data_IF_199318447566
#
_entry.id   IF_199318447566
#
_cell.length_a   1.000
_cell.length_b   1.000
_cell.length_c   1.000
_cell.angle_alpha   90.00
_cell.angle_beta   90.00
_cell.angle_gamma   90.00
#
_symmetry.space_group_name_H-M   'P 1'
#
loop_
_entity.id
_entity.type
_entity.pdbx_description
1 polymer ?
#
# COMPACT_ATOMS: atom_id res chain seq x y z
N UNK A 1 -24.08 55.23 -13.21
CA UNK A 1 -24.81 53.92 -13.77
C UNK A 1 -22.84 53.63 -14.37
N UNK A 2 -22.42 53.83 -15.31
CA UNK A 2 -21.14 53.40 -15.59
C UNK A 2 -19.74 52.63 -15.01
N UNK A 3 -19.80 53.32 -13.31
CA UNK A 3 -19.43 52.74 -12.33
C UNK A 3 -19.50 51.51 -11.86
N UNK A 4 -20.85 51.43 -11.13
CA UNK A 4 -21.24 50.13 -10.96
C UNK A 4 -21.81 48.82 -11.82
N UNK A 5 -21.28 49.34 -13.04
CA UNK A 5 -21.07 48.40 -14.00
C UNK A 5 -19.48 47.53 -13.96
N UNK A 6 -19.06 48.20 -13.81
CA UNK A 6 -17.58 48.11 -13.44
C UNK A 6 -17.45 47.40 -12.08
N UNK A 7 -17.89 47.87 -11.16
CA UNK A 7 -17.74 46.92 -10.21
C UNK A 7 -18.57 45.34 -9.74
N UNK A 8 -19.60 45.61 -10.64
CA UNK A 8 -19.63 44.21 -10.82
C UNK A 8 -19.07 43.12 -11.67
N UNK A 9 -18.60 43.63 -12.97
CA UNK A 9 -17.86 42.83 -13.53
C UNK A 9 -16.20 42.26 -12.83
N UNK A 10 -15.65 43.30 -11.76
CA UNK A 10 -14.58 42.98 -11.39
C UNK A 10 -15.17 41.91 -10.10
N UNK A 11 -16.60 41.34 -9.87
CA UNK A 11 -17.01 40.65 -8.79
C UNK A 11 -16.90 39.09 -9.52
N UNK A 12 -17.39 39.00 -11.30
CA UNK A 12 -17.79 37.52 -11.91
C UNK A 12 -15.87 37.50 -12.13
N UNK A 13 -14.96 38.29 -11.85
CA UNK A 13 -13.67 37.82 -12.43
C UNK A 13 -13.25 37.23 -11.37
N UNK A 14 -13.80 37.74 -10.24
CA UNK A 14 -13.14 36.73 -9.12
C UNK A 14 -13.95 35.88 -8.23
N UNK A 15 -14.98 35.38 -9.18
CA UNK A 15 -15.80 34.27 -9.04
C UNK A 15 -15.43 33.18 -9.71
N UNK A 16 -14.19 32.89 -9.79
CA UNK A 16 -13.14 31.57 -10.79
C UNK A 16 -11.96 31.65 -10.41
N UNK A 17 -11.63 31.65 -8.95
CA UNK A 17 -10.72 30.99 -8.12
C UNK A 17 -10.79 30.50 -7.02
N UNK A 18 -11.13 30.17 -6.14
CA UNK A 18 -11.85 30.06 -4.60
C UNK A 18 -12.39 28.51 -4.20
N UNK A 19 -13.14 27.51 -5.19
CA UNK A 19 -13.97 26.52 -4.93
C UNK A 19 -12.90 25.27 -4.60
N UNK A 20 -11.27 25.25 -4.99
CA UNK A 20 -10.91 24.16 -5.63
C UNK A 20 -9.37 24.19 -4.58
N UNK A 21 -9.15 24.05 -3.66
CA UNK A 21 -7.93 23.32 -3.20
C UNK A 21 -8.43 23.08 -1.64
N UNK A 22 -9.02 22.25 -0.89
CA UNK A 22 -8.21 21.76 0.02
C UNK A 22 -7.15 21.09 -0.27
N UNK A 23 -6.08 22.09 0.29
CA UNK A 23 -4.59 21.06 0.33
C UNK A 23 -4.38 20.52 1.36
N UNK A 24 -5.21 19.01 1.67
CA UNK A 24 -4.15 18.43 2.78
C UNK A 24 -2.91 17.88 2.88
N UNK A 25 -2.09 18.28 2.27
CA UNK A 25 -1.42 18.41 1.75
C UNK A 25 0.02 18.99 2.30
N UNK A 26 0.87 18.90 3.83
CA UNK A 26 1.85 19.65 4.00
C UNK A 26 2.61 19.96 3.13
N UNK A 27 2.88 19.74 2.04
CA UNK A 27 3.92 19.78 1.14
C UNK A 27 3.61 20.48 -0.27
N UNK A 28 4.56 20.38 -1.33
CA UNK A 28 3.83 20.84 -2.69
C UNK A 28 3.44 19.97 -3.48
N UNK A 29 1.94 20.20 -3.82
CA UNK A 29 0.92 19.35 -4.29
C UNK A 29 1.06 19.29 -5.96
N UNK A 30 1.48 18.57 -7.20
CA UNK A 30 1.53 18.26 -8.32
C UNK A 30 0.51 17.19 -8.65
N UNK A 31 -0.60 18.20 -9.37
CA UNK A 31 -1.68 17.14 -9.76
C UNK A 31 -1.33 16.28 -11.81
N UNK A 32 -1.66 15.04 -11.17
CA UNK A 32 -1.64 14.09 -12.37
C UNK A 32 -2.81 14.10 -13.39
N UNK A 33 -3.20 14.88 -14.14
CA UNK A 33 -4.27 14.92 -14.69
C UNK A 33 -4.35 13.69 -15.80
N UNK A 34 -3.04 13.22 -16.31
CA UNK A 34 -2.90 12.04 -17.74
C UNK A 34 -1.71 11.28 -17.74
N UNK A 35 -1.58 9.99 -17.94
CA UNK A 35 -0.86 9.60 -18.11
C UNK A 35 -0.11 9.84 -19.83
N UNK A 36 1.41 9.54 -19.89
CA UNK A 36 1.63 10.12 -21.26
C UNK A 36 1.93 8.38 -22.26
N UNK A 37 1.81 7.06 -21.31
CA UNK A 37 1.18 5.98 -22.08
C UNK A 37 0.19 5.56 -21.62
N UNK A 38 -0.73 4.97 -22.44
CA UNK A 38 -2.08 4.64 -22.14
C UNK A 38 -1.75 3.15 -22.82
N UNK A 39 -2.10 1.72 -22.08
CA UNK A 39 -2.22 0.76 -22.94
C UNK A 39 -3.40 0.03 -22.06
N UNK A 40 -3.68 -1.40 -22.85
CA UNK A 40 -4.65 -2.30 -22.65
C UNK A 40 -3.65 -3.73 -22.27
N UNK A 41 -4.07 -4.55 -21.57
CA UNK A 41 -3.08 -5.61 -21.34
C UNK A 41 -4.45 -6.96 -21.10
N UNK A 42 -4.06 -7.69 -22.02
CA UNK A 42 -4.83 -9.10 -21.24
C UNK A 42 -4.71 -9.74 -20.53
N UNK A 43 -4.91 -10.59 -19.49
CA UNK A 43 -4.66 -11.31 -18.72
C UNK A 43 -5.01 -12.87 -18.79
N UNK A 44 -3.67 -13.90 -18.68
CA UNK A 44 -3.94 -14.99 -18.37
C UNK A 44 -4.77 -15.91 -17.19
N UNK A 45 -5.35 -16.67 -16.57
CA UNK A 45 -5.88 -16.85 -15.56
C UNK A 45 -4.61 -18.00 -15.00
N UNK A 46 -4.92 -18.26 -14.40
CA UNK A 46 -3.79 -19.33 -14.08
C UNK A 46 -4.63 -20.31 -12.87
N UNK A 47 -4.61 -21.69 -13.48
CA UNK A 47 -5.55 -22.35 -12.37
C UNK A 47 -5.07 -22.85 -11.49
N UNK A 48 -5.07 -22.23 -9.84
CA UNK A 48 -4.42 -23.07 -9.60
C UNK A 48 -5.29 -23.14 -8.04
N UNK A 49 -5.74 -23.78 -7.20
CA UNK A 49 -6.30 -23.37 -5.80
C UNK A 49 -5.31 -23.31 -4.95
N UNK A 50 -5.75 -22.12 -4.54
CA UNK A 50 -5.53 -21.74 -3.30
C UNK A 50 -6.31 -21.21 -2.12
N UNK A 51 -6.69 -21.84 -1.55
CA UNK A 51 -8.04 -21.50 -0.63
C UNK A 51 -7.60 -20.88 0.56
N UNK A 52 -8.10 -19.86 0.86
CA UNK A 52 -7.99 -18.53 1.69
C UNK A 52 -6.65 -17.70 1.50
N UNK A 53 -6.56 -17.86 0.54
CA UNK A 53 -5.27 -16.21 0.33
C UNK A 53 -6.03 -15.30 0.33
N UNK A 54 -5.49 -13.89 1.60
CA UNK A 54 -6.02 -12.79 1.39
C UNK A 54 -4.78 -12.26 0.36
N UNK A 55 -3.45 -12.00 0.65
CA UNK A 55 -2.34 -11.46 -0.40
C UNK A 55 -1.39 -12.36 -0.94
N UNK A 56 -0.98 -11.79 -2.00
CA UNK A 56 0.32 -12.73 -2.89
C UNK A 56 1.88 -11.66 -2.79
N UNK A 57 2.83 -12.35 -2.69
CA UNK A 57 3.94 -11.47 -2.88
C UNK A 57 4.67 -12.79 -4.12
N UNK A 58 5.61 -11.77 -4.70
CA UNK A 58 6.99 -12.09 -5.98
C UNK A 58 8.09 -12.20 -4.89
N UNK A 59 9.05 -13.69 -4.61
CA UNK A 59 10.13 -13.66 -4.17
C UNK A 59 10.84 -14.31 -4.87
N UNK A 60 12.07 -14.08 -5.40
CA UNK A 60 13.24 -14.32 -6.82
C UNK A 60 12.28 -15.49 -7.21
N UNK A 61 12.38 -16.90 -6.93
CA UNK A 61 11.83 -17.83 -7.81
C UNK A 61 10.89 -18.27 -6.83
N UNK A 62 10.17 -17.97 -5.56
CA UNK A 62 9.18 -18.21 -4.58
C UNK A 62 7.81 -16.98 -5.05
N UNK A 63 6.73 -17.96 -5.16
CA UNK A 63 5.44 -17.11 -5.10
C UNK A 63 4.77 -17.23 -3.50
N UNK A 64 4.31 -16.52 -2.97
CA UNK A 64 3.94 -16.45 -1.15
C UNK A 64 2.16 -15.85 -1.14
N UNK A 65 1.44 -16.83 -0.27
CA UNK A 65 0.31 -17.01 -0.37
C UNK A 65 0.14 -16.56 1.25
N UNK A 66 -0.80 -15.61 1.20
CA UNK A 66 -0.78 -14.95 3.05
C UNK A 66 -1.98 -15.30 3.41
N UNK A 67 -2.87 -16.14 4.20
CA UNK A 67 -3.75 -16.61 4.66
C UNK A 67 -4.07 -15.85 6.31
N UNK A 68 -4.64 -15.00 6.03
CA UNK A 68 -4.60 -13.70 7.46
C UNK A 68 -5.58 -14.71 8.57
N UNK A 69 -6.41 -15.79 8.15
CA UNK A 69 -7.99 -16.47 8.98
C UNK A 69 -6.49 -17.63 9.65
N UNK A 70 -5.19 -17.90 9.11
CA UNK A 70 -4.59 -19.17 10.06
C UNK A 70 -5.47 -20.13 9.72
N UNK A 71 -6.03 -20.05 9.71
CA UNK A 71 -6.61 -21.54 8.92
C UNK A 71 -5.94 -22.63 7.98
N UNK A 72 -5.06 -23.83 8.54
CA UNK A 72 -4.39 -24.12 7.60
C UNK A 72 -2.83 -22.95 7.66
N UNK A 73 -2.24 -22.73 8.55
CA UNK A 73 -1.40 -22.07 8.46
C UNK A 73 -1.48 -20.59 7.98
N UNK A 74 -0.40 -19.40 8.17
CA UNK A 74 -0.84 -18.08 7.58
C UNK A 74 0.32 -18.25 5.98
N UNK A 75 1.10 -18.63 6.19
CA UNK A 75 2.01 -18.30 5.23
C UNK A 75 2.05 -19.71 4.46
N UNK A 76 1.96 -19.60 3.02
CA UNK A 76 2.24 -20.74 1.97
C UNK A 76 2.97 -19.99 0.68
N UNK A 77 3.99 -21.17 0.38
CA UNK A 77 5.15 -21.13 0.07
C UNK A 77 4.88 -22.18 -1.09
N UNK A 78 5.19 -21.34 -2.40
CA UNK A 78 4.96 -22.50 -3.95
C UNK A 78 5.80 -21.44 -4.69
N UNK A 79 6.61 -23.05 -5.30
CA UNK A 79 7.49 -23.05 -6.30
C UNK A 79 6.66 -21.62 -7.64
N UNK A 80 7.33 -20.38 -8.34
CA UNK A 80 7.21 -19.61 -8.83
C UNK A 80 6.75 -20.47 -10.41
N UNK A 81 7.68 -21.40 -11.16
CA UNK A 81 7.84 -21.89 -12.08
C UNK A 81 6.59 -22.64 -12.20
N UNK A 82 6.04 -23.29 -11.50
CA UNK A 82 4.84 -24.54 -11.67
C UNK A 82 3.89 -24.22 -11.13
N UNK A 83 3.86 -23.05 -9.99
CA UNK A 83 3.13 -22.80 -8.56
C UNK A 83 2.49 -24.27 -7.82
N UNK A 84 3.43 -24.86 -8.03
CA UNK A 84 3.29 -26.57 -6.57
C UNK A 84 3.73 -25.74 -5.12
N UNK A 85 3.04 -26.33 -4.90
CA UNK A 85 2.86 -25.81 -2.73
C UNK A 85 4.23 -26.41 -2.57
N UNK A 86 5.57 -25.90 -1.87
CA UNK A 86 6.56 -26.31 -1.34
C UNK A 86 6.44 -26.19 0.31
N UNK A 87 6.22 -25.68 0.51
CA UNK A 87 5.69 -25.34 2.38
C UNK A 87 4.33 -25.08 2.45
N UNK A 88 3.97 -25.03 3.70
CA UNK A 88 3.42 -23.68 4.50
C UNK A 88 3.56 -23.75 6.26
N UNK A 89 3.51 -22.72 6.34
CA UNK A 89 4.86 -22.31 7.50
C UNK A 89 3.90 -21.25 8.32
N UNK A 90 4.05 -21.23 9.75
CA UNK A 90 3.68 -20.19 10.73
C UNK A 90 2.10 -20.79 10.80
N UNK A 91 2.26 -22.30 11.96
CA UNK A 91 0.84 -21.87 12.24
C UNK A 91 0.14 -20.90 13.15
N UNK A 92 -1.18 -21.43 13.59
CA UNK A 92 -1.90 -20.07 14.13
C UNK A 92 -1.64 -20.90 15.90
N UNK A 93 -1.52 -20.12 16.95
CA UNK A 93 -1.08 -20.62 18.36
C UNK A 93 -0.20 -19.61 19.35
N UNK A 94 -0.49 -20.35 20.63
CA UNK A 94 0.80 -19.87 21.30
C UNK A 94 1.77 -20.11 21.72
N UNK A 95 2.43 -21.01 20.73
CA UNK A 95 3.75 -21.68 20.88
C UNK A 95 4.90 -20.69 20.57
N UNK A 96 6.25 -21.26 20.41
CA UNK A 96 7.19 -20.36 20.52
C UNK A 96 7.43 -19.80 19.18
N UNK A 97 7.34 -20.93 17.91
CA UNK A 97 6.96 -21.10 16.90
C UNK A 97 5.52 -20.59 16.12
N UNK A 98 4.33 -20.63 17.20
CA UNK A 98 3.32 -20.21 16.63
C UNK A 98 2.86 -18.40 16.49
N UNK A 99 1.67 -18.05 15.71
CA UNK A 99 1.80 -16.40 15.84
C UNK A 99 0.09 -16.48 15.97
N UNK A 100 -0.04 -15.26 16.82
CA UNK A 100 -1.29 -15.07 16.98
C UNK A 100 -2.16 -14.41 15.67
N UNK A 101 -1.80 -13.15 14.99
CA UNK A 101 -1.88 -13.21 14.21
C UNK A 101 -0.39 -13.09 12.91
N UNK A 102 -1.17 -12.76 11.72
CA UNK A 102 0.38 -12.28 11.23
C UNK A 102 -0.21 -11.09 9.85
N UNK A 103 1.32 -10.42 9.73
CA UNK A 103 1.11 -9.32 9.08
C UNK A 103 2.68 -9.81 7.91
N UNK A 104 2.23 -9.51 7.09
CA UNK A 104 3.56 -9.60 6.06
C UNK A 104 3.77 -8.13 5.96
N UNK A 105 5.30 -7.87 5.77
CA UNK A 105 5.64 -6.51 5.91
C UNK A 105 6.18 -5.81 5.03
N UNK A 106 5.71 -6.67 3.55
CA UNK A 106 6.35 -6.48 2.34
C UNK A 106 7.67 -6.00 2.03
N UNK A 107 8.61 -6.35 2.77
CA UNK A 107 10.01 -5.68 2.73
C UNK A 107 10.57 -7.25 2.42
N UNK A 108 11.68 -7.71 1.68
CA UNK A 108 12.55 -8.78 1.64
C UNK A 108 13.47 -8.60 0.49
N UNK A 109 14.67 -10.00 0.61
CA UNK A 109 15.88 -9.75 -0.23
C UNK A 109 16.72 -11.28 -0.41
N UNK A 110 17.72 -11.02 -0.71
CA UNK A 110 18.44 -12.12 -0.72
C UNK A 110 19.91 -12.14 -0.09
N UNK A 111 20.47 -12.78 0.51
CA UNK A 111 21.71 -12.44 1.04
C UNK A 111 22.55 -13.76 0.88
N UNK A 112 23.25 -14.08 1.65
CA UNK A 112 24.63 -15.24 1.74
C UNK A 112 24.06 -16.79 2.18
N UNK A 113 22.71 -16.58 3.11
CA UNK A 113 21.55 -17.20 3.31
C UNK A 113 20.53 -17.78 2.43
N UNK A 114 20.11 -17.13 1.70
CA UNK A 114 19.07 -17.19 0.79
C UNK A 114 18.17 -15.50 0.85
N UNK A 115 16.99 -16.20 0.35
CA UNK A 115 15.71 -15.52 0.22
C UNK A 115 15.06 -15.24 1.46
N UNK A 116 15.20 -13.84 1.77
CA UNK A 116 14.55 -13.75 3.37
C UNK A 116 13.21 -12.72 3.47
N UNK A 117 12.32 -13.00 3.93
CA UNK A 117 11.45 -11.93 4.17
C UNK A 117 10.86 -10.98 5.67
N UNK A 118 10.72 -10.12 6.11
CA UNK A 118 10.10 -9.62 7.09
C UNK A 118 8.34 -10.13 7.55
N UNK A 119 8.48 -10.56 8.58
CA UNK A 119 6.83 -11.12 8.74
C UNK A 119 6.85 -10.49 10.21
N UNK A 120 5.24 -10.11 10.54
CA UNK A 120 5.01 -9.63 12.44
C UNK A 120 3.93 -10.83 12.60
N UNK A 121 4.08 -10.93 13.58
CA UNK A 121 2.79 -11.19 14.89
C UNK A 121 2.24 -10.23 15.54
N UNK A 122 1.54 -9.04 15.25
CA UNK A 122 1.40 -7.79 15.98
C UNK A 122 1.15 -8.03 16.96
N UNK A 123 0.19 -8.69 17.83
CA UNK A 123 -0.47 -9.18 18.75
C UNK A 123 0.50 -9.85 19.91
N UNK A 124 1.66 -10.13 19.61
CA UNK A 124 2.92 -10.83 20.09
C UNK A 124 3.81 -9.62 20.23
N UNK A 125 4.09 -8.64 19.31
CA UNK A 125 5.14 -7.76 19.08
C UNK A 125 5.87 -8.94 18.55
N UNK A 126 6.39 -9.40 17.84
CA UNK A 126 7.46 -10.25 17.14
C UNK A 126 6.94 -9.62 15.97
N UNK A 127 8.27 -8.74 15.27
CA UNK A 127 8.63 -8.81 14.31
C UNK A 127 9.90 -9.68 13.71
N UNK A 128 10.25 -10.61 12.54
CA UNK A 128 10.83 -11.55 12.28
C UNK A 128 11.48 -11.69 10.88
N UNK A 129 12.68 -11.39 10.88
CA UNK A 129 13.48 -12.18 9.40
C UNK A 129 13.20 -13.04 9.10
N UNK A 130 12.22 -13.90 8.61
CA UNK A 130 11.95 -14.92 8.09
C UNK A 130 13.59 -15.58 6.93
N UNK A 131 13.86 -16.81 6.95
CA UNK A 131 15.03 -17.09 6.26
C UNK A 131 14.05 -18.17 5.19
N UNK A 132 13.72 -17.88 3.83
CA UNK A 132 12.74 -18.62 3.67
C UNK A 132 13.38 -19.94 2.93
N UNK A 133 14.71 -19.70 2.32
CA UNK A 133 15.23 -21.06 1.75
C UNK A 133 15.49 -21.95 2.36
N UNK A 134 15.86 -21.99 3.62
CA UNK A 134 16.29 -22.43 5.37
C UNK A 134 15.02 -23.25 5.73
N UNK A 135 13.88 -22.43 6.26
CA UNK A 135 12.70 -22.66 6.14
C UNK A 135 11.96 -23.50 5.37
N UNK A 136 12.43 -23.57 3.58
CA UNK A 136 11.80 -24.94 3.11
C UNK A 136 12.06 -25.88 3.08
N UNK A 137 14.02 -25.65 3.58
CA UNK A 137 14.57 -26.80 3.23
C UNK A 137 14.94 -27.71 4.45
N UNK A 138 14.12 -27.25 5.79
CA UNK A 138 14.49 -28.04 7.12
C UNK A 138 12.43 -28.22 7.35
N UNK A 139 11.73 -27.35 6.16
CA UNK A 139 10.41 -27.28 6.41
C UNK A 139 10.10 -27.13 8.03
N UNK A 140 11.05 -26.07 8.99
CA UNK A 140 10.61 -25.70 9.82
C UNK A 140 10.82 -23.78 9.82
N UNK A 141 10.49 -23.56 10.86
CA UNK A 141 10.74 -21.97 11.15
C UNK A 141 11.79 -21.44 11.12
N UNK A 142 12.94 -20.86 10.68
CA UNK A 142 14.19 -20.49 10.59
C UNK A 142 14.00 -18.64 10.75
N UNK A 143 14.53 -17.92 11.45
CA UNK A 143 14.81 -16.55 11.69
C UNK A 143 16.18 -16.52 11.62
N UNK A 144 16.26 -15.07 10.72
CA UNK A 144 17.85 -14.75 10.97
C UNK A 144 18.03 -13.83 12.50
N UNK A 145 17.04 -13.04 12.05
CA UNK A 145 16.34 -11.75 13.22
C UNK A 145 15.40 -11.29 13.65
N UNK A 146 15.20 -11.20 15.08
CA UNK A 146 14.06 -10.89 15.74
C UNK A 146 13.35 -9.36 17.17
N UNK A 147 12.73 -8.92 16.56
CA UNK A 147 12.63 -7.48 16.97
C UNK A 147 11.63 -7.68 18.09
N UNK A 148 11.85 -7.91 19.32
CA UNK A 148 10.17 -7.44 19.89
C UNK A 148 10.18 -6.50 21.29
N UNK A 149 10.98 -5.46 20.99
CA UNK A 149 11.23 -4.27 21.53
C UNK A 149 10.28 -2.79 20.89
N UNK A 150 9.03 -2.92 20.10
CA UNK A 150 8.80 -2.22 19.45
C UNK A 150 7.17 -2.49 19.70
N UNK A 151 6.02 -1.64 20.44
CA UNK A 151 4.74 -1.76 20.85
C UNK A 151 4.14 -1.60 19.68
N UNK A 152 3.62 -2.64 18.90
CA UNK A 152 2.58 -2.78 17.56
C UNK A 152 1.16 -2.46 17.57
N UNK A 153 0.99 -2.46 18.65
CA UNK A 153 -0.59 -2.75 18.80
C UNK A 153 -1.41 -1.01 18.20
N UNK A 154 -0.51 -0.24 17.95
CA UNK A 154 -1.13 1.14 17.30
C UNK A 154 -0.06 1.19 15.88
N UNK A 155 0.24 0.62 15.31
CA UNK A 155 1.00 0.52 14.19
C UNK A 155 0.25 -0.16 12.82
N UNK A 156 0.18 1.00 11.93
CA UNK A 156 0.07 0.23 11.08
C UNK A 156 0.49 -0.24 9.88
N UNK A 157 1.59 0.38 9.65
CA UNK A 157 3.05 0.28 8.87
C UNK A 157 3.85 -0.23 9.41
N UNK A 158 4.97 -1.08 9.19
CA UNK A 158 6.18 -0.94 9.93
C UNK A 158 7.63 -1.53 8.89
N UNK A 159 8.19 -1.28 8.85
CA UNK A 159 9.84 -1.08 7.71
C UNK A 159 11.00 -1.03 8.56
N UNK A 160 11.73 -2.28 7.97
CA UNK A 160 13.36 -2.18 9.20
C UNK A 160 13.84 -1.07 7.55
N UNK A 161 14.69 -0.39 8.31
CA UNK A 161 15.57 0.56 7.49
C UNK A 161 17.14 0.09 7.70
N UNK A 162 17.49 -0.12 8.84
CA UNK A 162 18.76 -0.69 8.98
C UNK A 162 18.56 -1.51 10.57
N UNK A 163 20.20 -1.78 10.75
CA UNK A 163 20.65 -2.40 12.09
C UNK A 163 19.44 -1.85 13.08
N UNK A 164 19.63 -0.67 13.54
CA UNK A 164 19.36 0.30 14.47
C UNK A 164 17.60 0.84 14.46
N UNK A 165 17.09 0.93 13.45
CA UNK A 165 16.04 1.72 12.69
C UNK A 165 14.63 1.03 12.34
N UNK A 166 13.93 1.23 12.57
CA UNK A 166 12.88 1.02 12.23
C UNK A 166 11.22 2.04 11.80
N UNK A 167 11.12 2.13 10.60
CA UNK A 167 9.98 3.48 10.40
C UNK A 167 8.94 2.61 10.44
N UNK A 168 7.73 3.43 11.18
CA UNK A 168 6.56 2.89 11.54
C UNK A 168 5.53 4.20 10.84
N UNK A 169 4.24 3.77 10.73
CA UNK A 169 3.30 4.36 10.08
C UNK A 169 2.22 4.22 11.42
N UNK A 170 1.88 5.12 12.33
CA UNK A 170 1.10 4.79 13.13
C UNK A 170 -0.17 4.31 12.88
N UNK A 171 -1.18 4.04 13.17
CA UNK A 171 -2.66 3.50 13.02
C UNK A 171 -2.78 5.16 13.62
N UNK A 172 -4.48 5.73 12.43
CA UNK A 172 -4.89 6.93 13.05
C UNK A 172 -5.85 6.37 13.97
N UNK A 173 -6.10 7.46 14.92
CA UNK A 173 -6.56 6.97 16.19
C UNK A 173 -7.32 8.28 16.72
N UNK A 174 -8.26 8.95 17.84
CA UNK A 174 -8.30 9.85 18.32
C UNK A 174 -7.66 10.44 19.29
N UNK A 175 -6.95 9.60 19.45
CA UNK A 175 -5.51 10.03 20.64
C UNK A 175 -4.48 10.44 19.96
N UNK A 176 -3.76 9.74 18.61
CA UNK A 176 -2.70 9.94 17.76
C UNK A 176 -3.12 11.10 16.91
N UNK A 177 -4.13 11.46 15.98
CA UNK A 177 -4.90 12.07 15.44
C UNK A 177 -4.26 12.74 14.64
N UNK A 178 -3.03 12.35 14.26
CA UNK A 178 -2.04 12.64 13.00
C UNK A 178 -1.49 11.70 11.86
N UNK A 179 -1.31 11.76 10.81
CA UNK A 179 -0.87 11.03 9.63
C UNK A 179 0.55 11.69 9.79
N UNK A 180 1.36 10.56 10.63
CA UNK A 180 2.79 10.47 11.06
C UNK A 180 3.47 9.55 10.49
N UNK A 181 4.34 9.47 9.66
CA UNK A 181 5.87 8.59 10.16
C UNK A 181 6.39 8.60 11.28
N UNK A 182 6.98 7.82 11.51
CA UNK A 182 8.12 8.08 12.82
C UNK A 182 8.95 7.04 12.69
N UNK A 183 10.20 7.42 13.08
CA UNK A 183 11.58 6.46 13.49
C UNK A 183 11.46 5.94 14.68
N UNK A 184 11.73 5.04 14.94
CA UNK A 184 11.90 4.23 16.25
C UNK A 184 13.59 3.43 16.07
N UNK A 185 14.04 3.81 17.18
CA UNK A 185 15.44 3.54 17.49
C UNK A 185 15.61 2.29 18.34
N UNK A 186 15.97 0.88 17.88
CA UNK A 186 16.10 0.11 18.58
C UNK A 186 17.58 -0.13 19.77
N UNK A 187 18.33 0.18 19.83
CA UNK A 187 19.13 1.04 20.40
C UNK A 187 18.45 1.26 21.42
N UNK A 188 18.52 2.77 21.48
CA UNK A 188 17.88 3.79 23.27
C UNK A 188 16.15 3.30 23.13
N UNK A 189 15.74 2.19 22.22
CA UNK A 189 14.32 1.45 22.65
C UNK A 189 12.99 3.02 22.83
N UNK A 190 13.63 4.28 21.40
CA UNK A 190 12.60 5.61 21.52
C UNK A 190 12.31 6.06 20.04
N UNK A 191 11.07 6.78 19.98
CA UNK A 191 11.08 7.50 18.66
C UNK A 191 11.77 8.72 18.65
N UNK A 192 13.04 8.63 17.68
CA UNK A 192 14.18 9.41 17.45
C UNK A 192 13.42 10.80 16.42
N UNK A 193 12.43 10.08 15.88
CA UNK A 193 11.95 11.03 14.69
C UNK A 193 10.59 11.25 14.08
N UNK A 194 10.12 11.94 13.87
CA UNK A 194 8.72 11.98 13.16
C UNK A 194 8.28 12.91 12.45
N UNK A 195 7.44 12.84 11.53
CA UNK A 195 6.96 13.71 10.34
C UNK A 195 5.51 13.52 10.03
N UNK A 196 4.45 14.79 9.68
CA UNK A 196 3.14 14.59 9.07
C UNK A 196 3.14 14.61 7.63
N UNK A 197 2.42 13.56 7.78
CA UNK A 197 1.79 14.04 6.33
C UNK A 197 0.89 14.65 5.14
N UNK A 198 -0.09 14.93 6.45
CA UNK A 198 -1.00 15.41 6.21
C UNK A 198 -0.66 17.38 7.31
N UNK A 199 -1.45 18.28 6.60
CA UNK A 199 -1.91 19.13 7.33
C UNK A 199 -2.22 18.94 8.66
N UNK A 200 -2.30 19.70 10.02
CA UNK A 200 -2.37 19.54 11.35
C UNK A 200 -4.02 19.64 11.64
N UNK A 201 -4.77 20.23 10.43
CA UNK A 201 -6.08 21.12 10.83
C UNK A 201 -7.14 19.96 9.96
N UNK A 202 -7.15 18.48 9.89
CA UNK A 202 -8.68 17.71 9.27
C UNK A 202 -8.93 17.73 10.39
N UNK A 203 -10.90 17.67 10.04
CA UNK A 203 -11.50 17.18 10.93
C UNK A 203 -11.78 16.02 11.69
N UNK A 204 -11.45 16.45 13.01
CA UNK A 204 -11.96 15.55 14.15
C UNK A 204 -13.24 14.69 13.67
N UNK A 205 -14.40 15.58 13.58
CA UNK A 205 -15.56 14.91 13.37
C UNK A 205 -15.61 13.84 12.38
N UNK A 206 -14.53 13.90 11.35
CA UNK A 206 -14.72 12.86 9.99
C UNK A 206 -13.78 11.78 10.44
N UNK A 207 -14.35 10.40 10.17
CA UNK A 207 -13.74 8.65 10.98
C UNK A 207 -12.42 8.58 10.43
N UNK A 208 -11.35 8.34 10.88
CA UNK A 208 -10.14 8.55 10.70
C UNK A 208 -9.83 7.26 9.85
N UNK A 209 -10.08 6.77 9.65
CA UNK A 209 -9.89 5.57 8.49
C UNK A 209 -10.33 6.20 7.15
N UNK A 210 -10.48 7.62 6.90
CA UNK A 210 -10.51 8.27 5.79
C UNK A 210 -9.43 8.36 5.20
N UNK A 211 -8.61 9.08 6.78
CA UNK A 211 -6.92 9.59 6.44
C UNK A 211 -5.77 8.43 6.08
N UNK A 212 -6.39 7.23 6.42
CA UNK A 212 -5.70 5.87 6.26
C UNK A 212 -4.92 6.06 5.63
N UNK A 213 -3.43 6.01 5.08
CA UNK A 213 -2.40 5.67 4.27
C UNK A 213 -2.05 4.42 4.31
N UNK A 214 -1.80 3.71 2.99
CA UNK A 214 -0.86 2.27 3.01
C UNK A 214 0.67 3.06 2.42
N UNK A 215 1.73 2.50 3.33
CA UNK A 215 2.96 3.09 3.14
C UNK A 215 3.62 2.04 2.55
N UNK A 216 4.84 2.39 1.22
CA UNK A 216 5.83 1.12 0.92
C UNK A 216 7.09 1.65 0.92
N UNK A 217 8.22 0.97 1.51
CA UNK A 217 10.03 1.45 1.32
C UNK A 217 10.12 1.17 0.09
N UNK A 218 10.75 1.98 -0.57
CA UNK A 218 11.63 1.15 -2.19
C UNK A 218 12.58 0.21 -1.47
N UNK A 219 13.20 -0.69 -1.96
CA UNK A 219 13.85 -1.76 -2.01
C UNK A 219 15.39 -1.54 -1.41
N UNK A 220 15.94 -0.04 -1.86
CA UNK A 220 16.95 0.18 -1.71
C UNK A 220 16.82 1.24 -0.20
N UNK A 221 15.66 1.31 0.61
CA UNK A 221 16.00 1.98 1.78
C UNK A 221 15.68 3.43 1.81
N UNK A 222 15.53 3.93 0.69
CA UNK A 222 16.11 5.17 0.34
C UNK A 222 15.29 6.06 0.49
N UNK A 223 13.78 5.75 0.06
CA UNK A 223 12.69 6.77 -0.58
C UNK A 223 11.09 5.88 0.48
N UNK A 224 10.39 6.20 0.28
CA UNK A 224 9.10 6.31 0.69
C UNK A 224 8.30 6.65 0.17
N UNK A 225 6.77 5.56 -0.45
CA UNK A 225 5.51 6.16 -0.80
C UNK A 225 4.56 6.03 0.32
N UNK A 226 3.82 6.81 0.10
CA UNK A 226 2.41 6.48 1.49
C UNK A 226 1.50 6.95 0.45
N UNK A 227 0.23 6.30 0.47
CA UNK A 227 -1.39 6.95 -0.64
C UNK A 227 -2.57 6.63 0.65
N UNK A 228 -3.32 7.47 -0.13
CA UNK A 228 -4.53 7.53 0.51
C UNK A 228 -5.43 6.66 0.22
N UNK A 229 -6.50 5.53 0.50
CA UNK A 229 -7.35 4.86 0.54
C UNK A 229 -8.23 5.60 -0.21
N UNK A 230 -8.77 6.87 0.38
CA UNK A 230 -10.46 7.69 -0.26
C UNK A 230 -10.06 8.55 -0.81
N UNK A 231 -8.48 9.20 -0.57
CA UNK A 231 -8.53 10.65 -1.07
C UNK A 231 -7.59 9.85 -2.55
N UNK A 232 -7.59 10.12 -3.65
CA UNK A 232 -6.73 10.08 -5.09
C UNK A 232 -5.26 10.65 -4.84
N UNK A 233 -4.79 10.75 -3.91
CA UNK A 233 -3.51 11.16 -3.69
C UNK A 233 -2.62 10.22 -3.01
N UNK A 234 -1.11 10.54 -2.91
CA UNK A 234 -0.14 10.02 -2.35
C UNK A 234 1.06 11.00 -2.38
N UNK A 235 2.10 10.43 -1.46
CA UNK A 235 3.27 11.45 -0.69
C UNK A 235 4.55 10.57 -1.00
N UNK A 236 5.60 11.15 -1.64
CA UNK A 236 7.27 10.49 -2.00
C UNK A 236 7.72 11.29 -1.14
N UNK A 237 8.59 10.60 -0.21
CA UNK A 237 9.80 11.39 0.59
C UNK A 237 10.63 10.26 0.81
N UNK A 238 11.97 11.21 1.24
CA UNK A 238 13.24 10.22 1.48
C UNK A 238 12.97 10.24 3.19
N UNK A 239 13.83 9.31 3.31
CA UNK A 239 13.51 8.97 5.17
C UNK A 239 14.02 10.32 5.80
N UNK A 240 14.81 11.36 5.48
CA UNK A 240 15.52 12.67 6.12
C UNK A 240 14.79 13.16 5.85
N UNK A 241 13.40 13.29 5.39
CA UNK A 241 12.09 14.34 5.56
C UNK A 241 12.56 15.71 4.58
N UNK A 242 14.27 15.55 3.69
CA UNK A 242 14.39 16.74 3.51
C UNK A 242 13.59 17.22 1.68
N UNK A 243 12.75 16.07 1.17
CA UNK A 243 12.26 16.12 0.21
C UNK A 243 10.65 15.37 0.12
N UNK A 244 9.64 16.13 0.47
CA UNK A 244 8.92 15.32 0.74
C UNK A 244 7.54 16.39 -0.25
N UNK A 245 6.76 15.45 -1.44
CA UNK A 245 5.97 15.58 -2.41
C UNK A 245 4.73 15.29 -2.61
N UNK A 246 3.60 15.76 -2.45
CA UNK A 246 2.31 15.31 -2.30
C UNK A 246 2.06 15.24 -3.93
N UNK A 247 1.05 14.12 -4.54
CA UNK A 247 0.85 14.11 -6.11
C UNK A 247 -1.06 13.74 -5.71
N UNK A 248 -1.72 14.48 -6.08
CA UNK A 248 -2.84 14.14 -6.95
C UNK A 248 -3.39 13.74 -8.10
N UNK A 249 -4.05 12.54 -8.34
CA UNK A 249 -4.43 11.81 -9.50
C UNK A 249 -6.04 12.38 -9.81
N UNK A 250 -5.74 12.07 -11.42
CA UNK A 250 -7.51 12.73 -11.82
C UNK A 250 -7.97 14.04 -11.18
N UNK A 251 -8.84 13.81 -10.09
CA UNK A 251 -9.38 14.72 -9.57
C UNK A 251 -9.44 14.39 -8.26
N UNK A 252 -9.38 15.31 -7.31
CA UNK A 252 -9.57 14.60 -5.72
C UNK A 252 -10.86 15.17 -5.40
N UNK A 253 -11.50 14.16 -4.31
CA UNK A 253 -12.66 14.86 -3.40
C UNK A 253 -11.92 16.03 -2.65
N UNK A 254 -13.28 16.92 -2.46
CA UNK A 254 -12.91 18.14 -1.01
C UNK A 254 -12.95 17.00 0.38
N UNK A 255 -12.02 17.54 1.31
CA UNK A 255 -13.00 17.02 2.65
C UNK A 255 -13.86 17.54 3.20
N UNK A 256 -14.37 18.52 2.65
CA UNK A 256 -16.31 18.89 2.80
C UNK A 256 -16.90 18.14 1.88
N UNK A 257 -16.41 17.63 0.75
CA UNK A 257 -17.52 16.64 -0.07
C UNK A 257 -17.37 15.21 0.55
N UNK A 258 -16.24 14.87 1.50
CA UNK A 258 -16.22 13.53 1.80
C UNK A 258 -17.03 13.95 3.21
N UNK A 259 -17.05 14.92 3.70
CA UNK A 259 -18.04 15.31 5.01
C UNK A 259 -19.21 14.99 4.78
N UNK A 260 -19.58 15.98 4.26
CA UNK A 260 -20.60 15.81 3.62
C UNK A 260 -21.40 14.65 3.12
N UNK A 261 -20.93 13.95 2.20
CA UNK A 261 -21.03 12.54 2.11
C UNK A 261 -21.23 11.77 2.99
N UNK A 262 -20.68 11.56 4.18
CA UNK A 262 -21.02 10.71 5.76
C UNK A 262 -21.68 11.26 6.24
N UNK A 263 -22.61 12.51 6.40
CA UNK A 263 -23.81 12.80 6.89
C UNK A 263 -25.01 12.57 6.68
N UNK A 264 -24.54 11.46 5.67
CA UNK A 264 -25.30 11.18 4.72
C UNK A 264 -25.25 9.57 4.33
N UNK A 265 -24.07 8.88 4.73
CA UNK A 265 -24.01 7.52 4.19
C UNK A 265 -22.63 6.74 5.04
N UNK A 266 -22.68 5.93 4.97
CA UNK A 266 -21.48 5.22 5.95
C UNK A 266 -20.05 5.03 5.06
N UNK A 267 -19.15 5.13 5.79
CA UNK A 267 -17.79 5.14 5.38
C UNK A 267 -17.75 4.06 3.77
N UNK A 268 -18.31 2.93 4.09
CA UNK A 268 -18.60 1.44 2.98
C UNK A 268 -18.62 2.41 2.01
N UNK A 269 -19.62 3.29 1.87
CA UNK A 269 -20.19 4.01 0.63
C UNK A 269 -19.28 4.79 0.22
N UNK A 270 -18.04 5.12 0.73
CA UNK A 270 -17.03 5.84 -0.17
C UNK A 270 -16.51 5.09 -1.12
N UNK A 271 -15.87 5.75 -2.12
CA UNK A 271 -15.09 5.38 -3.30
C UNK A 271 -13.80 5.16 -2.57
N UNK A 272 -13.13 3.81 -2.74
CA UNK A 272 -11.60 3.68 -2.77
C UNK A 272 -11.30 4.43 -3.60
N UNK A 273 -9.99 5.02 -3.88
CA UNK A 273 -9.19 5.37 -5.26
C UNK A 273 -8.21 4.09 -5.29
N UNK A 274 -7.24 4.09 -4.54
CA UNK A 274 -6.07 2.90 -4.73
C UNK A 274 -6.39 2.14 -3.58
N UNK A 275 -6.17 0.63 -4.01
CA UNK A 275 -6.56 -0.58 -2.69
C UNK A 275 -5.37 -1.26 -2.91
N UNK A 276 -3.76 -1.51 -3.81
CA UNK A 276 -3.18 -1.90 -3.49
C UNK A 276 -1.77 -0.87 -4.20
N UNK A 277 -0.72 -1.48 -3.29
CA UNK A 277 0.58 -0.99 -4.00
C UNK A 277 1.89 -2.25 -3.75
N UNK A 278 2.74 -1.68 -4.47
CA UNK A 278 3.73 -2.46 -4.93
C UNK A 278 5.12 -1.34 -5.51
N UNK A 279 6.44 -1.69 -5.04
CA UNK A 279 7.08 -1.25 -5.56
C UNK A 279 8.46 -1.93 -5.79
N UNK A 280 9.47 -1.14 -7.00
CA UNK A 280 10.49 -1.65 -7.62
C UNK A 280 11.72 -0.58 -6.92
N UNK A 281 13.17 -0.74 -7.14
CA UNK A 281 13.91 0.47 -7.24
C UNK A 281 13.82 1.57 -7.71
N UNK A 282 12.93 1.26 -9.50
CA UNK A 282 12.71 1.93 -10.71
C UNK A 282 10.61 2.45 -10.54
N UNK A 283 10.00 1.69 -10.21
CA UNK A 283 8.96 1.99 -10.69
C UNK A 283 8.07 1.99 -8.97
N UNK A 284 7.35 2.52 -9.18
CA UNK A 284 5.87 2.70 -7.79
C UNK A 284 4.73 2.57 -8.79
N UNK A 285 4.17 1.24 -8.31
CA UNK A 285 2.54 0.12 -8.88
C UNK A 285 1.70 0.91 -7.86
N UNK A 286 0.77 1.72 -8.84
CA UNK A 286 -0.71 1.91 -7.73
C UNK A 286 -2.06 1.02 -8.42
N UNK A 287 -2.64 0.20 -7.75
CA UNK A 287 -3.77 -0.40 -8.20
C UNK A 287 -4.92 1.06 -7.80
N UNK A 288 -5.65 1.35 -8.89
CA UNK A 288 -6.69 2.28 -8.72
C UNK A 288 -7.60 1.53 -9.16
N UNK A 289 -8.63 1.23 -7.75
CA UNK A 289 -10.32 1.04 -8.36
C UNK A 289 -10.84 2.20 -9.02
N UNK A 290 -11.20 3.01 -8.20
CA UNK A 290 -12.06 4.08 -8.00
C UNK A 290 -13.40 3.54 -8.00
N UNK A 291 -13.64 2.74 -7.22
CA UNK A 291 -15.12 1.91 -6.94
C UNK A 291 -15.40 2.08 -5.31
N UNK A 292 -16.52 1.42 -5.44
CA UNK A 292 -17.03 1.55 -4.14
C UNK A 292 -16.89 0.38 -3.12
N UNK A 293 -16.99 0.17 -1.83
CA UNK A 293 -15.99 -0.86 -1.11
C UNK A 293 -16.60 -2.90 -1.40
N UNK A 294 -18.27 -2.21 -1.66
CA UNK A 294 -18.87 -3.84 -2.21
C UNK A 294 -18.52 -4.16 -3.92
N UNK A 295 -17.98 -3.40 -4.48
CA UNK A 295 -17.53 -3.43 -5.69
C UNK A 295 -16.58 -3.95 -6.00
N UNK A 296 -15.85 -3.45 -5.34
CA UNK A 296 -14.03 -3.76 -5.06
C UNK A 296 -14.18 -5.29 -4.92
N UNK A 297 -14.85 -6.31 -4.20
CA UNK A 297 -14.98 -7.19 -3.50
C UNK A 297 -16.07 -8.04 -3.86
N UNK A 298 -16.41 -7.29 -5.16
CA UNK A 298 -17.92 -8.23 -6.20
C UNK A 298 -17.55 -9.15 -7.30
N UNK A 299 -17.67 -10.10 -7.74
CA UNK A 299 -17.55 -10.36 -8.85
C UNK A 299 -18.81 -10.56 -9.56
N UNK A 300 -19.36 -9.24 -9.55
CA UNK A 300 -20.64 -9.32 -10.47
C UNK A 300 -19.86 -7.12 -11.02
N UNK A 301 -18.96 -6.87 -10.38
CA UNK A 301 -18.49 -5.69 -10.42
C UNK A 301 -17.61 -5.37 -12.07
N UNK A 302 -18.30 -5.01 -12.86
CA UNK A 302 -17.93 -4.77 -14.17
C UNK A 302 -17.64 -3.12 -14.07
N UNK A 303 -16.46 -2.96 -15.51
CA UNK A 303 -15.53 -1.76 -15.34
C UNK A 303 -13.89 -2.15 -15.18
N UNK A 304 -13.04 -3.35 -15.37
CA UNK A 304 -11.69 -3.11 -15.14
C UNK A 304 -11.41 -2.41 -13.99
N UNK A 305 -10.38 -2.24 -13.84
CA UNK A 305 -9.64 -1.01 -12.84
C UNK A 305 -7.98 -0.81 -13.50
N UNK A 306 -7.31 0.11 -13.35
CA UNK A 306 -5.79 0.85 -13.61
C UNK A 306 -4.63 0.85 -13.23
N UNK A 307 -3.67 0.04 -13.27
CA UNK A 307 -2.57 -0.02 -12.54
C UNK A 307 -1.58 1.28 -12.98
N UNK A 308 -1.68 2.11 -12.05
CA UNK A 308 -0.74 3.42 -12.32
C UNK A 308 0.42 3.36 -12.08
N UNK A 309 1.77 3.75 -13.16
CA UNK A 309 3.23 3.51 -12.75
C UNK A 309 3.95 4.87 -12.24
N UNK A 310 4.65 4.92 -11.54
CA UNK A 310 4.94 6.48 -11.42
C UNK A 310 6.67 6.15 -10.73
N UNK A 311 7.60 7.41 -11.48
CA UNK A 311 8.69 7.16 -10.76
C UNK A 311 9.17 7.40 -9.26
N UNK A 312 9.69 7.10 -9.07
CA UNK A 312 10.42 8.09 -7.27
C UNK A 312 10.45 9.23 -7.46
N UNK A 313 10.67 9.95 -8.87
CA UNK A 313 10.47 11.64 -8.43
C UNK A 313 8.76 12.33 -8.42
N UNK A 314 7.88 10.93 -8.89
CA UNK A 314 6.78 11.30 -9.09
C UNK A 314 6.11 11.57 -9.98
N UNK A 315 7.25 11.62 -11.38
CA UNK A 315 6.43 11.27 -12.82
C UNK A 315 5.41 10.03 -13.33
N UNK A 316 4.74 10.84 -13.38
CA UNK A 316 3.16 9.42 -14.32
C UNK A 316 3.88 9.00 -15.41
N UNK A 317 4.06 7.61 -15.30
CA UNK A 317 4.78 7.01 -16.57
C UNK A 317 3.81 6.14 -17.44
N UNK A 318 3.11 5.51 -16.70
CA UNK A 318 2.31 4.71 -17.53
C UNK A 318 0.97 4.64 -16.90
N UNK A 319 -0.20 4.14 -17.57
CA UNK A 319 -1.67 3.53 -17.06
C UNK A 319 -2.15 2.58 -17.79
N UNK A 320 -1.98 1.69 -17.13
CA UNK A 320 -2.07 0.05 -17.67
C UNK A 320 -4.14 -0.34 -17.36
N UNK A 321 -4.34 -0.77 -18.01
CA UNK A 321 -5.78 -0.98 -18.41
C UNK A 321 -6.11 -2.39 -18.30
N UNK A 322 -6.74 -3.21 -16.54
CA UNK A 322 -7.17 -4.19 -17.26
C UNK A 322 -8.86 -4.48 -17.11
N UNK A 323 -9.22 -5.50 -17.45
CA UNK A 323 -10.77 -5.97 -17.48
C UNK A 323 -10.96 -6.64 -16.04
N UNK A 324 -10.12 -7.21 -15.28
CA UNK A 324 -10.31 -8.04 -14.22
C UNK A 324 -10.61 -6.97 -13.11
N UNK A 325 -11.37 -7.60 -12.10
CA UNK A 325 -11.60 -6.50 -10.60
C UNK A 325 -10.83 -7.22 -9.42
N UNK A 326 -9.32 -7.38 -9.78
CA UNK A 326 -8.46 -7.57 -8.77
C UNK A 326 -8.49 -6.86 -7.28
N UNK A 327 -7.74 -7.34 -6.76
CA UNK A 327 -7.86 -6.52 -5.11
C UNK A 327 -6.62 -6.31 -4.89
N UNK A 328 -5.32 -7.19 -5.40
CA UNK A 328 -4.14 -7.03 -4.95
C UNK A 328 -3.44 -7.38 -5.77
N UNK A 329 -1.77 -7.06 -6.32
CA UNK A 329 -1.06 -7.12 -6.91
C UNK A 329 0.26 -7.35 -6.52
N UNK A 330 1.22 -8.50 -7.17
CA UNK A 330 2.67 -8.44 -6.96
C UNK A 330 3.42 -8.75 -8.32
N UNK A 331 4.57 -7.93 -8.30
CA UNK A 331 5.59 -7.68 -9.33
C UNK A 331 6.99 -8.63 -8.96
N UNK A 332 7.13 -9.64 -10.15
CA UNK A 332 8.32 -10.49 -11.22
C UNK A 332 8.97 -9.21 -12.14
N UNK A 333 9.87 -8.52 -11.11
CA UNK A 333 10.94 -7.41 -12.06
C UNK A 333 11.85 -7.92 -12.99
N UNK A 334 12.02 -9.02 -12.76
CA UNK A 334 12.81 -9.78 -13.31
C UNK A 334 12.79 -10.78 -14.64
N UNK A 335 11.24 -11.12 -14.44
CA UNK A 335 10.70 -12.06 -15.68
C UNK A 335 9.80 -11.05 -15.88
N UNK A 336 9.59 -9.80 -15.94
CA UNK A 336 8.48 -8.81 -16.15
C UNK A 336 7.28 -9.12 -16.33
N UNK A 337 6.65 -9.94 -15.10
CA UNK A 337 5.21 -10.52 -14.99
C UNK A 337 4.67 -9.81 -13.68
N UNK A 338 3.09 -8.80 -13.79
CA UNK A 338 2.44 -8.55 -12.68
C UNK A 338 1.51 -9.74 -12.26
N UNK A 339 1.15 -10.05 -11.49
CA UNK A 339 0.19 -11.02 -10.63
C UNK A 339 -0.96 -10.17 -9.80
N UNK A 340 -2.10 -10.43 -10.50
CA UNK A 340 -3.18 -10.35 -9.76
C UNK A 340 -4.28 -10.96 -9.49
N UNK A 341 -4.59 -10.93 -7.95
CA UNK A 341 -5.53 -11.75 -7.11
C UNK A 341 -6.75 -11.05 -6.98
N UNK A 342 -8.44 -11.80 -6.97
CA UNK A 342 -9.14 -11.50 -7.50
C UNK A 342 -10.10 -11.62 -5.75
N UNK A 343 -11.39 -11.05 -5.26
CA UNK A 343 -11.39 -11.75 -3.97
C UNK A 343 -12.13 -13.18 -3.88
N UNK A 344 -12.30 -13.44 -4.74
CA UNK A 344 -12.89 -14.89 -5.19
C UNK A 344 -11.61 -15.87 -5.11
N UNK A 345 -10.04 -15.54 -4.79
CA UNK A 345 -8.79 -16.10 -4.93
C UNK A 345 -8.21 -16.35 -6.30
N UNK A 346 -9.02 -16.18 -7.50
CA UNK A 346 -8.36 -16.29 -8.75
C UNK A 346 -7.23 -15.26 -9.43
N UNK A 347 -6.57 -16.07 -9.06
CA UNK A 347 -4.97 -15.41 -10.04
C UNK A 347 -5.03 -15.36 -11.33
N UNK A 348 -4.51 -13.91 -11.43
CA UNK A 348 -3.98 -13.50 -13.15
C UNK A 348 -2.95 -13.36 -13.66
N UNK A 349 -1.95 -13.72 -14.38
CA UNK A 349 -0.81 -13.15 -14.85
C UNK A 349 -0.63 -12.20 -16.08
N UNK A 350 0.30 -11.03 -16.15
CA UNK A 350 -0.26 -10.07 -16.78
C UNK A 350 1.54 -9.96 -17.21
N UNK A 351 1.72 -9.78 -18.76
CA UNK A 351 3.20 -9.36 -19.35
C UNK A 351 2.99 -8.27 -19.54
N UNK A 352 4.30 -7.96 -18.52
CA UNK A 352 4.50 -5.98 -19.08
C UNK A 352 6.00 -6.26 -19.69
N UNK A 353 6.36 -6.95 -20.59
CA UNK A 353 7.82 -7.26 -21.35
C UNK A 353 7.67 -6.40 -22.37
N UNK A 354 7.03 -5.56 -22.64
CA UNK A 354 6.72 -4.41 -23.49
C UNK A 354 6.96 -3.06 -22.92
N UNK A 355 6.41 -3.03 -21.44
CA UNK A 355 6.37 -1.81 -20.69
C UNK A 355 7.51 -1.63 -20.13
N UNK A 356 7.92 -2.67 -19.36
CA UNK A 356 9.01 -2.72 -18.31
C UNK A 356 10.82 -2.94 -19.13
#
# INVERSE_FOLDING_TARGET
>A
MKAIFLFLLGWLLYSCSTDYKNDLSGSTNTFITEFPITLSIAAEELEIEIPGIHEIYSLDDYFIGVNYTGSNNFLHVYDKKDFTLLTSLISRGRGPDEFLTMKYINQWGKDSEGVYTWIADINSNKLCKLNLCKSIELNELVFNEYINSIDMSQVYDIFVVDDSLVCLTPMISKEIGQNEVQFFNLKDSNICKTHQLYKKDFNKCINEQIYQIKSIIRPDKTMMVAFGNTFSRFHIFNLDFSKVNTYTVYNDISEKSVNIALNEREISDLKRHYTNFIATNEVIFGLYANKYSEDIHSNKANGGMEIHMFNWKGAALTKILIKENIWQITIDEKEKVLYGITANEQLYRYDLSGIL
#
